data_IF_494736878813
#
_entry.id   IF_494736878813
#
_cell.length_a   1.000
_cell.length_b   1.000
_cell.length_c   1.000
_cell.angle_alpha   90.00
_cell.angle_beta   90.00
_cell.angle_gamma   90.00
#
_symmetry.space_group_name_H-M   'P 1'
#
loop_
_entity.id
_entity.type
_entity.pdbx_description
1 polymer ?
#
# COMPACT_ATOMS: atom_id res chain seq x y z
N UNK A 1 -18.50 31.73 -20.89
CA UNK A 1 -16.73 32.77 -20.84
C UNK A 1 -16.08 31.61 -21.36
N UNK A 2 -15.68 31.80 -22.35
CA UNK A 2 -14.92 31.12 -23.25
C UNK A 2 -13.65 30.86 -22.90
N UNK A 3 -13.08 30.11 -22.11
CA UNK A 3 -12.01 30.14 -21.60
C UNK A 3 -11.03 29.84 -22.67
N UNK A 4 -10.29 30.28 -24.24
CA UNK A 4 -9.59 30.34 -24.89
C UNK A 4 -8.27 29.87 -24.68
N UNK A 5 -7.64 28.99 -24.43
CA UNK A 5 -6.22 28.55 -24.39
C UNK A 5 -5.01 29.51 -24.82
N UNK A 6 -4.76 30.08 -23.47
CA UNK A 6 -3.39 31.21 -24.29
C UNK A 6 -2.13 30.04 -24.83
N UNK A 7 -2.04 30.82 -26.35
CA UNK A 7 -0.60 30.07 -26.95
C UNK A 7 0.71 30.41 -26.18
N UNK A 8 1.68 29.78 -25.12
CA UNK A 8 2.76 30.46 -24.28
C UNK A 8 2.98 29.28 -23.36
N UNK A 9 3.03 28.07 -23.46
CA UNK A 9 4.01 27.47 -22.57
C UNK A 9 4.20 25.70 -22.40
N UNK A 10 5.26 25.85 -22.34
CA UNK A 10 5.95 24.41 -22.85
C UNK A 10 4.54 23.29 -22.69
N UNK A 11 4.47 21.99 -23.91
CA UNK A 11 3.66 21.57 -24.21
C UNK A 11 3.35 20.46 -22.59
N UNK A 12 2.77 20.45 -21.50
CA UNK A 12 2.67 19.34 -20.51
C UNK A 12 2.28 17.89 -21.70
N UNK A 13 3.58 17.24 -20.57
CA UNK A 13 3.35 15.63 -21.65
C UNK A 13 2.46 15.14 -20.99
N UNK A 14 1.87 14.64 -22.14
CA UNK A 14 0.21 14.20 -22.08
C UNK A 14 0.77 12.31 -22.06
N UNK A 15 0.09 11.96 -21.21
CA UNK A 15 0.41 10.33 -21.34
C UNK A 15 -1.01 9.53 -21.69
N UNK A 16 -0.90 8.26 -22.45
CA UNK A 16 -2.34 7.59 -22.44
C UNK A 16 -2.78 7.18 -21.14
N UNK A 17 -3.98 7.08 -20.73
CA UNK A 17 -4.47 6.30 -19.56
C UNK A 17 -5.88 5.41 -19.90
N UNK A 18 -5.38 4.41 -19.96
CA UNK A 18 -6.14 3.17 -19.80
C UNK A 18 -6.81 2.86 -18.13
N UNK A 19 -8.19 2.57 -18.47
CA UNK A 19 -8.78 2.42 -17.32
C UNK A 19 -8.37 1.02 -16.61
N UNK A 20 -7.71 0.94 -15.55
CA UNK A 20 -6.87 -0.42 -15.12
C UNK A 20 -8.39 -0.85 -14.56
N UNK A 21 -7.52 -2.71 -14.88
CA UNK A 21 -9.11 -3.49 -14.45
C UNK A 21 -8.38 -3.77 -12.71
N UNK A 22 -9.21 -3.28 -11.69
CA UNK A 22 -8.59 -3.48 -9.96
C UNK A 22 -9.22 -4.26 -9.73
N UNK A 23 -8.68 -4.92 -8.97
CA UNK A 23 -8.65 -6.56 -7.91
C UNK A 23 -8.62 -5.81 -6.40
N UNK A 24 -9.48 -6.15 -5.65
CA UNK A 24 -9.45 -5.78 -3.94
C UNK A 24 -9.40 -6.90 -3.45
N UNK A 25 -8.53 -7.26 -2.68
CA UNK A 25 -8.34 -8.31 -1.85
C UNK A 25 -9.60 -9.04 -0.80
N UNK A 26 -10.41 -9.16 -0.29
CA UNK A 26 -11.05 -9.51 0.78
C UNK A 26 -11.34 -11.11 0.95
N UNK A 27 -10.51 -10.84 2.48
CA UNK A 27 -9.94 -12.43 3.17
C UNK A 27 -11.65 -12.62 3.29
N UNK A 28 -11.64 -13.74 4.29
CA UNK A 28 -13.45 -14.32 4.69
C UNK A 28 -13.14 -13.83 5.99
N UNK A 29 -11.98 -13.47 7.29
CA UNK A 29 -11.91 -12.57 8.43
C UNK A 29 -12.72 -11.52 7.94
N UNK A 30 -13.26 -11.28 8.80
CA UNK A 30 -13.66 -9.08 8.59
C UNK A 30 -12.71 -8.86 8.77
N UNK A 31 -12.36 -8.10 8.04
CA UNK A 31 -11.49 -6.68 7.71
C UNK A 31 -12.73 -5.39 7.89
N UNK A 32 -12.45 -4.87 8.56
CA UNK A 32 -12.78 -3.28 8.76
C UNK A 32 -12.38 -2.39 7.44
N UNK A 33 -11.05 -2.49 7.44
CA UNK A 33 -10.71 -1.67 6.46
C UNK A 33 -10.72 -2.15 4.97
N UNK A 34 -11.43 -3.39 4.57
CA UNK A 34 -11.70 -3.44 3.07
C UNK A 34 -12.62 -3.01 3.36
N UNK A 35 -13.60 -3.00 4.23
CA UNK A 35 -14.71 -2.37 3.85
C UNK A 35 -14.87 -0.72 3.84
N UNK A 36 -13.63 -0.03 4.46
CA UNK A 36 -13.41 0.77 3.84
C UNK A 36 -13.00 1.41 2.67
N UNK A 37 -11.88 0.83 2.41
CA UNK A 37 -11.07 0.73 0.87
C UNK A 37 -12.04 0.36 -0.24
N UNK A 38 -12.82 -0.36 -0.31
CA UNK A 38 -14.66 -0.33 -1.03
C UNK A 38 -14.91 1.01 -0.68
N UNK A 39 -15.34 1.46 -0.03
CA UNK A 39 -16.31 2.60 0.32
C UNK A 39 -15.80 3.69 -0.61
N UNK A 40 -13.99 4.11 -0.31
CA UNK A 40 -13.82 5.40 -0.95
C UNK A 40 -13.43 4.53 -2.29
N UNK A 41 -13.22 3.66 -2.87
CA UNK A 41 -13.79 3.32 -4.29
C UNK A 41 -14.87 3.24 -5.32
N UNK A 42 -15.93 2.95 -4.49
CA UNK A 42 -17.35 3.31 -4.90
C UNK A 42 -17.51 4.99 -4.95
N UNK A 43 -17.42 5.65 -3.86
CA UNK A 43 -17.44 7.53 -3.75
C UNK A 43 -16.42 7.80 -4.67
N UNK A 44 -15.62 7.23 -5.64
CA UNK A 44 -14.67 8.23 -6.30
C UNK A 44 -14.89 7.12 -7.90
N UNK A 45 -15.67 6.40 -7.84
CA UNK A 45 -16.02 5.56 -9.14
C UNK A 45 -15.73 5.07 -9.66
N UNK A 46 -14.02 3.86 -8.65
CA UNK A 46 -13.33 3.15 -9.54
C UNK A 46 -14.06 1.97 -9.55
N UNK A 47 -14.28 1.03 -10.68
CA UNK A 47 -14.65 0.28 -10.60
C UNK A 47 -13.44 -1.02 -10.25
N UNK A 48 -13.40 -1.85 -9.48
CA UNK A 48 -13.02 -3.18 -9.21
C UNK A 48 -13.82 -4.39 -8.76
N UNK A 49 -12.81 -5.28 -8.92
CA UNK A 49 -13.69 -7.10 -8.41
C UNK A 49 -13.28 -7.24 -7.06
N UNK A 50 -13.83 -7.54 -6.30
CA UNK A 50 -13.60 -8.60 -5.26
C UNK A 50 -13.12 -9.76 -5.50
N UNK A 51 -11.91 -10.04 -4.67
CA UNK A 51 -10.83 -11.16 -4.80
C UNK A 51 -11.05 -12.06 -3.48
N UNK A 52 -11.96 -12.99 -3.33
CA UNK A 52 -11.45 -13.60 -2.06
C UNK A 52 -10.36 -14.81 -2.39
N UNK A 53 -10.19 -15.56 -1.61
CA UNK A 53 -8.67 -16.79 -1.27
C UNK A 53 -8.49 -17.67 -2.48
N UNK A 54 -9.89 -17.96 -3.10
CA UNK A 54 -9.69 -18.71 -4.04
C UNK A 54 -9.65 -17.98 -5.41
N UNK A 55 -9.65 -16.94 -5.38
CA UNK A 55 -9.90 -16.00 -6.48
C UNK A 55 -8.50 -15.74 -6.85
N UNK A 56 -7.48 -15.44 -6.17
CA UNK A 56 -6.29 -15.32 -5.79
C UNK A 56 -5.14 -16.73 -5.96
N UNK A 57 -5.87 -17.66 -5.46
CA UNK A 57 -5.01 -19.29 -6.19
C UNK A 57 -5.19 -19.75 -7.60
N UNK A 58 -6.22 -18.61 -7.99
CA UNK A 58 -6.51 -19.44 -9.34
C UNK A 58 -5.01 -18.66 -10.22
N UNK A 59 -4.84 -19.13 -10.84
CA UNK A 59 -3.95 -18.95 -12.38
C UNK A 59 -4.34 -17.72 -12.85
N UNK A 60 -3.47 -16.74 -13.15
CA UNK A 60 -3.27 -15.71 -14.27
C UNK A 60 -3.95 -14.35 -14.09
N UNK A 61 -3.49 -14.17 -12.65
CA UNK A 61 -4.38 -12.67 -12.32
C UNK A 61 -4.10 -11.68 -13.48
N UNK A 62 -2.88 -11.82 -13.71
CA UNK A 62 -2.40 -10.33 -14.59
C UNK A 62 -2.90 -10.52 -16.29
N UNK A 63 -3.58 -11.57 -16.48
CA UNK A 63 -4.93 -11.76 -17.82
C UNK A 63 -6.67 -11.02 -17.20
N UNK A 64 -6.33 -10.82 -16.07
CA UNK A 64 -7.98 -10.13 -15.26
C UNK A 64 -7.95 -8.86 -14.49
N UNK A 65 -6.46 -8.55 -14.18
CA UNK A 65 -6.34 -7.27 -13.64
C UNK A 65 -5.01 -6.75 -13.62
N UNK A 66 -5.08 -5.81 -13.75
CA UNK A 66 -3.79 -4.60 -13.47
C UNK A 66 -3.12 -3.97 -11.99
N UNK A 67 -4.20 -3.71 -11.74
CA UNK A 67 -3.56 -3.71 -10.42
C UNK A 67 -4.53 -4.37 -9.07
N UNK A 68 -3.66 -4.80 -8.15
CA UNK A 68 -4.34 -5.65 -6.89
C UNK A 68 -4.22 -4.54 -5.36
N UNK A 69 -5.30 -4.44 -4.98
CA UNK A 69 -5.21 -4.11 -3.69
C UNK A 69 -4.95 -4.80 -2.40
N UNK A 70 -4.17 -4.90 -1.33
CA UNK A 70 -4.18 -5.70 -0.45
C UNK A 70 -4.65 -4.75 0.85
N UNK A 71 -5.32 -4.69 1.17
CA UNK A 71 -6.07 -3.77 2.16
C UNK A 71 -5.00 -4.18 3.55
N UNK A 72 -5.14 -2.80 4.94
CA UNK A 72 -4.64 -3.11 5.79
C UNK A 72 -4.80 -4.70 6.82
N UNK A 73 -4.35 -5.77 6.33
CA UNK A 73 -4.82 -6.67 7.07
C UNK A 73 -2.73 -8.16 7.49
N UNK A 74 -3.13 -8.11 8.48
CA UNK A 74 -1.79 -9.14 8.87
C UNK A 74 -1.46 -10.35 7.88
N UNK A 75 -0.02 -10.10 7.74
CA UNK A 75 0.59 -11.93 6.79
C UNK A 75 -0.37 -13.04 6.70
N UNK A 76 -0.59 -13.10 8.46
CA UNK A 76 -0.99 -14.62 8.88
C UNK A 76 -2.64 -14.53 8.54
N UNK A 77 -3.12 -13.71 8.09
CA UNK A 77 -4.80 -13.42 7.66
C UNK A 77 -4.69 -13.56 6.37
N UNK A 78 -4.09 -12.66 6.01
CA UNK A 78 -4.08 -13.45 4.26
C UNK A 78 -3.23 -14.73 4.13
N UNK A 79 -2.37 -15.18 4.71
CA UNK A 79 -1.96 -16.43 3.80
C UNK A 79 -2.28 -17.74 4.74
N UNK A 80 -2.72 -17.66 6.20
CA UNK A 80 -3.20 -18.98 6.89
C UNK A 80 -4.49 -18.47 7.45
N UNK A 81 -5.28 -17.53 6.72
CA UNK A 81 -6.83 -17.03 7.32
C UNK A 81 -7.31 -17.00 8.89
N UNK A 82 -6.34 -16.83 9.51
CA UNK A 82 -6.18 -16.47 10.87
C UNK A 82 -4.94 -15.58 11.32
N UNK A 83 -5.41 -14.74 12.47
CA UNK A 83 -4.37 -13.85 13.13
C UNK A 83 -3.12 -14.86 13.41
N UNK A 84 -1.66 -14.35 14.11
CA UNK A 84 -1.23 -15.18 14.95
C UNK A 84 -1.63 -14.52 15.97
N UNK A 85 -1.18 -15.43 16.91
CA UNK A 85 -1.78 -14.97 18.55
C UNK A 85 -0.26 -15.76 19.21
N UNK A 86 0.35 -14.77 19.31
CA UNK A 86 1.21 -14.65 20.80
C UNK A 86 0.91 -15.55 21.90
N UNK A 87 -0.05 -15.17 22.45
CA UNK A 87 -0.78 -15.41 23.54
C UNK A 87 -1.62 -16.73 23.91
N UNK A 88 -1.53 -17.46 22.92
CA UNK A 88 -2.44 -18.61 22.75
C UNK A 88 -4.01 -17.98 22.84
N UNK A 89 -4.86 -16.67 22.75
CA UNK A 89 -6.05 -16.11 21.88
C UNK A 89 -6.49 -17.58 21.13
N UNK A 90 -7.90 -17.46 21.63
CA UNK A 90 -8.89 -18.45 20.91
C UNK A 90 -9.16 -17.61 19.60
N UNK A 91 -9.04 -18.40 18.18
CA UNK A 91 -9.95 -17.58 16.83
C UNK A 91 -11.11 -18.78 16.78
N UNK A 92 -12.00 -18.28 16.91
CA UNK A 92 -12.87 -19.00 16.27
C UNK A 92 -13.21 -19.15 14.89
N UNK A 93 -12.69 -21.05 14.60
CA UNK A 93 -12.75 -21.38 12.84
C UNK A 93 -14.14 -20.69 12.65
N UNK A 94 -13.85 -20.08 11.01
CA UNK A 94 -15.07 -19.87 10.15
C UNK A 94 -15.28 -21.20 9.51
N UNK A 95 -16.75 -20.81 8.90
CA UNK A 95 -17.18 -22.30 8.56
C UNK A 95 -16.51 -22.73 7.00
N UNK A 96 -16.10 -23.74 7.40
CA UNK A 96 -15.51 -24.90 5.80
C UNK A 96 -15.31 -23.74 5.02
N UNK A 97 -16.19 -23.66 4.21
CA UNK A 97 -16.27 -22.92 3.19
C UNK A 97 -15.66 -21.50 2.73
N UNK A 98 -15.85 -20.83 4.05
CA UNK A 98 -14.84 -19.60 4.01
C UNK A 98 -13.48 -19.71 5.46
N UNK A 99 -13.31 -21.07 5.32
CA UNK A 99 -12.16 -20.68 6.02
C UNK A 99 -10.46 -20.83 5.54
N UNK A 100 -9.43 -20.39 5.82
CA UNK A 100 -8.18 -20.74 5.69
C UNK A 100 -7.60 -19.36 4.65
N UNK A 101 -6.42 -19.00 4.16
CA UNK A 101 -6.13 -17.95 3.37
C UNK A 101 -5.80 -18.38 2.66
N UNK A 102 -4.68 -17.66 1.46
CA UNK A 102 -4.81 -17.90 -0.03
C UNK A 102 -3.38 -18.82 0.21
N UNK A 103 -2.77 -19.30 0.86
CA UNK A 103 -1.79 -20.13 1.17
C UNK A 103 -0.56 -20.13 0.62
N UNK A 104 0.39 -21.06 0.18
CA UNK A 104 1.90 -20.59 -0.19
C UNK A 104 1.80 -20.22 -2.17
N UNK A 105 0.85 -21.19 -2.39
CA UNK A 105 0.16 -21.24 -4.14
C UNK A 105 0.29 -19.69 -4.11
N UNK A 106 -1.12 -19.06 -3.64
CA UNK A 106 -1.45 -17.49 -3.49
C UNK A 106 -0.76 -16.64 -3.10
N UNK A 107 0.61 -16.79 -2.38
CA UNK A 107 1.57 -16.03 -2.75
C UNK A 107 2.22 -16.17 -4.06
N UNK A 108 2.86 -17.72 -4.25
CA UNK A 108 3.19 -17.25 -5.71
C UNK A 108 2.68 -16.62 -6.84
N UNK A 109 1.16 -16.74 -6.81
CA UNK A 109 0.32 -16.36 -8.03
C UNK A 109 0.45 -14.45 -7.86
N UNK A 110 0.70 -14.07 -6.69
CA UNK A 110 0.63 -12.47 -6.43
C UNK A 110 1.97 -12.13 -7.16
N UNK A 111 2.96 -13.01 -6.17
CA UNK A 111 4.33 -12.78 -7.21
C UNK A 111 4.49 -12.83 -8.60
N UNK A 112 4.18 -13.90 -8.92
CA UNK A 112 4.06 -13.63 -10.40
C UNK A 112 3.32 -12.94 -10.97
N UNK A 113 2.20 -12.20 -10.79
CA UNK A 113 1.51 -11.22 -11.56
C UNK A 113 1.99 -9.94 -11.13
N UNK A 114 3.06 -9.58 -10.46
CA UNK A 114 3.80 -8.16 -10.39
C UNK A 114 5.05 -8.79 -11.71
N UNK A 115 5.58 -9.95 -11.20
CA UNK A 115 6.73 -9.80 -12.42
C UNK A 115 6.39 -10.05 -13.73
N UNK A 116 5.01 -10.41 -14.44
CA UNK A 116 4.37 -10.32 -15.04
C UNK A 116 3.89 -8.37 -15.62
N UNK A 117 3.57 -7.68 -14.82
CA UNK A 117 3.88 -6.01 -15.34
C UNK A 117 2.50 -5.81 -14.06
N UNK A 118 1.92 -6.85 -13.20
CA UNK A 118 1.25 -6.61 -12.64
C UNK A 118 1.21 -5.10 -11.44
N UNK A 119 0.93 -4.40 -11.02
CA UNK A 119 1.12 -3.87 -9.47
C UNK A 119 0.47 -4.49 -8.53
N UNK A 120 1.14 -4.24 -7.33
CA UNK A 120 0.18 -5.29 -6.29
C UNK A 120 0.64 -3.93 -5.09
N UNK A 121 -0.78 -3.37 -4.51
CA UNK A 121 -0.02 -2.26 -3.90
C UNK A 121 -0.32 -2.92 -2.21
N UNK A 122 0.14 -2.34 -1.46
CA UNK A 122 0.34 -3.22 0.32
C UNK A 122 -0.52 -2.20 0.96
N UNK A 123 -1.18 -2.32 1.75
CA UNK A 123 -1.53 -1.13 2.74
C UNK A 123 -0.98 -1.67 4.51
N UNK A 124 -0.48 -0.58 4.56
CA UNK A 124 0.08 -1.08 6.61
C UNK A 124 0.53 -2.46 6.82
N UNK A 125 -0.39 -3.29 7.47
CA UNK A 125 -0.03 -4.84 7.70
C UNK A 125 0.12 -5.53 6.27
N UNK A 126 -0.23 -5.77 5.64
CA UNK A 126 -0.15 -6.19 4.11
C UNK A 126 1.20 -6.07 3.44
N UNK A 127 1.59 -4.64 4.03
CA UNK A 127 3.19 -5.07 2.93
C UNK A 127 4.32 -5.70 3.86
N UNK A 128 4.70 -6.58 4.56
CA UNK A 128 5.01 -7.64 5.81
C UNK A 128 4.95 -9.07 4.83
N UNK A 129 3.45 -9.07 3.83
CA UNK A 129 3.62 -10.09 3.07
C UNK A 129 4.77 -9.90 1.80
N UNK A 130 4.42 -8.95 0.97
CA UNK A 130 5.29 -8.25 0.09
C UNK A 130 6.66 -8.49 0.76
N UNK A 131 7.17 -7.57 1.46
CA UNK A 131 8.86 -7.31 2.29
C UNK A 131 9.29 -8.88 2.41
N UNK A 132 8.41 -9.75 2.87
CA UNK A 132 9.04 -11.05 3.61
C UNK A 132 9.29 -12.29 2.52
N UNK A 133 8.17 -12.12 1.43
CA UNK A 133 8.18 -12.99 0.46
C UNK A 133 8.52 -12.86 -1.05
N UNK A 134 8.58 -11.84 -1.49
CA UNK A 134 9.23 -11.28 -2.58
C UNK A 134 10.71 -10.29 -2.96
N UNK A 135 11.06 -10.86 -2.33
CA UNK A 135 12.78 -10.64 -2.15
C UNK A 135 12.80 -9.01 -2.52
N UNK A 136 12.21 -7.88 -1.87
CA UNK A 136 12.05 -6.75 -2.36
C UNK A 136 13.62 -6.04 -1.91
N UNK A 137 14.03 -4.77 -1.89
CA UNK A 137 15.44 -4.19 -1.74
C UNK A 137 15.00 -3.00 -0.63
N UNK A 138 13.63 -3.24 0.28
CA UNK A 138 12.85 -2.43 1.17
C UNK A 138 12.50 -3.60 2.34
N UNK A 139 12.98 -2.88 3.21
CA UNK A 139 12.23 -3.70 4.67
C UNK A 139 11.61 -2.78 5.95
N UNK A 140 11.24 -3.82 6.59
CA UNK A 140 10.42 -2.81 7.92
C UNK A 140 11.57 -2.82 8.89
N UNK A 141 11.47 -1.51 9.19
CA UNK A 141 12.63 -0.81 10.09
C UNK A 141 12.04 -0.82 11.38
N UNK A 142 11.25 -0.96 11.92
CA UNK A 142 10.51 -0.73 13.33
C UNK A 142 9.49 -2.38 13.41
N UNK A 143 9.92 -3.80 12.53
CA UNK A 143 9.18 -5.16 12.43
C UNK A 143 9.46 -6.13 13.86
N UNK A 144 10.43 -5.13 14.95
CA UNK A 144 11.30 -5.94 15.62
C UNK A 144 10.93 -5.22 16.98
N UNK A 145 10.56 -4.21 17.46
CA UNK A 145 10.52 -2.59 17.98
C UNK A 145 9.42 -3.70 18.84
N UNK A 146 9.49 -3.50 20.51
CA UNK A 146 8.59 -3.81 21.34
C UNK A 146 7.45 -2.38 21.18
N UNK A 147 6.17 -2.29 21.48
CA UNK A 147 5.29 -1.96 21.95
C UNK A 147 5.60 -0.24 22.51
N UNK A 148 6.42 -0.96 23.74
CA UNK A 148 7.35 -0.20 24.89
C UNK A 148 8.67 0.71 24.11
N UNK A 149 8.63 0.30 22.70
CA UNK A 149 9.77 0.93 22.52
C UNK A 149 9.31 1.95 21.32
N UNK A 150 8.32 1.76 20.39
CA UNK A 150 7.70 2.17 19.74
C UNK A 150 6.58 2.37 19.27
N UNK A 151 5.56 3.39 19.41
CA UNK A 151 4.18 3.58 19.57
C UNK A 151 3.04 4.52 19.07
N UNK A 152 2.32 3.96 18.03
CA UNK A 152 1.65 4.75 17.08
C UNK A 152 -0.17 4.56 17.57
N UNK A 153 -0.24 4.35 18.61
CA UNK A 153 -1.77 4.19 18.76
C UNK A 153 -3.21 4.98 17.65
N UNK A 154 -2.71 5.27 17.02
CA UNK A 154 -3.40 6.69 16.22
C UNK A 154 -2.96 8.31 16.43
N UNK A 155 -1.96 8.42 15.26
CA UNK A 155 -1.30 9.32 14.91
C UNK A 155 -1.60 10.13 14.22
N UNK A 156 -1.26 11.42 13.81
CA UNK A 156 -1.04 12.12 12.76
C UNK A 156 -0.01 12.33 12.38
N UNK A 157 0.97 11.89 11.57
CA UNK A 157 2.01 12.26 11.22
C UNK A 157 2.43 13.19 10.20
N UNK A 158 3.61 13.86 10.31
CA UNK A 158 3.92 14.74 9.24
C UNK A 158 5.21 13.84 8.21
N UNK A 159 5.02 14.17 6.80
CA UNK A 159 5.84 13.49 5.34
C UNK A 159 5.94 14.44 4.62
N UNK A 160 7.07 14.64 4.04
CA UNK A 160 7.84 14.84 3.22
C UNK A 160 7.77 14.15 2.63
N UNK A 161 7.37 14.73 0.96
CA UNK A 161 6.91 14.05 -0.42
C UNK A 161 7.69 14.21 -1.31
N UNK A 162 7.82 13.58 -2.06
CA UNK A 162 8.56 13.71 -3.54
C UNK A 162 7.57 13.43 -4.42
N UNK A 163 6.93 15.22 -5.00
CA UNK A 163 6.09 14.94 -5.97
C UNK A 163 6.52 15.02 -7.56
N UNK A 164 7.77 14.76 -7.78
CA UNK A 164 8.38 14.27 -8.95
C UNK A 164 7.79 12.90 -8.89
N UNK A 165 7.70 12.09 -8.37
CA UNK A 165 7.17 10.99 -8.22
C UNK A 165 5.73 10.33 -9.00
N UNK A 166 5.77 9.78 -9.88
CA UNK A 166 4.50 9.36 -10.32
C UNK A 166 3.32 9.11 -9.04
N UNK A 167 3.93 8.80 -8.50
CA UNK A 167 2.55 8.43 -6.85
C UNK A 167 2.09 9.45 -6.53
N UNK A 168 2.85 10.51 -6.31
CA UNK A 168 2.88 11.89 -5.87
C UNK A 168 1.97 12.63 -6.45
N UNK A 169 1.94 12.70 -7.38
CA UNK A 169 0.86 13.93 -8.57
C UNK A 169 -0.17 14.59 -7.87
N UNK A 170 -0.26 15.54 -7.94
CA UNK A 170 -1.01 16.41 -7.13
C UNK A 170 -0.84 16.88 -5.81
N UNK A 171 -0.14 15.71 -4.92
CA UNK A 171 0.11 16.15 -3.46
C UNK A 171 1.44 17.73 -3.49
N UNK A 172 1.22 18.05 -2.29
CA UNK A 172 1.87 19.19 -2.08
C UNK A 172 3.17 17.99 -1.65
N UNK A 173 4.71 19.11 -1.08
CA UNK A 173 5.88 18.26 -0.86
C UNK A 173 5.91 18.43 0.46
N UNK A 174 4.67 18.68 1.29
CA UNK A 174 4.18 18.19 2.25
C UNK A 174 2.75 17.89 2.96
N UNK A 175 2.75 16.72 3.33
CA UNK A 175 1.21 16.33 3.86
C UNK A 175 1.09 15.61 5.63
N UNK A 176 0.40 15.95 5.84
CA UNK A 176 0.16 14.73 7.24
C UNK A 176 -0.95 13.82 6.79
N UNK A 177 -0.43 12.44 7.61
CA UNK A 177 -1.23 11.06 7.06
C UNK A 177 -1.33 10.31 8.77
N UNK A 178 -2.13 9.40 8.21
CA UNK A 178 -2.65 8.67 9.80
C UNK A 178 -1.75 7.47 9.49
N UNK A 179 -1.44 7.15 11.41
CA UNK A 179 -0.79 5.68 11.36
C UNK A 179 -1.15 5.11 12.00
N UNK A 180 -1.40 3.83 12.73
CA UNK A 180 -1.98 3.41 13.85
C UNK A 180 -0.79 2.27 14.20
N UNK A 181 0.60 2.14 14.19
CA UNK A 181 1.76 1.61 14.14
C UNK A 181 1.83 1.22 12.45
N UNK A 182 2.32 0.09 12.22
CA UNK A 182 2.30 -0.25 10.90
C UNK A 182 4.18 0.65 10.59
N UNK A 183 4.39 -0.19 9.27
CA UNK A 183 5.77 -0.16 8.67
C UNK A 183 6.52 1.04 8.62
N UNK A 184 7.67 1.32 9.00
CA UNK A 184 8.47 2.42 8.51
C UNK A 184 9.09 1.48 7.72
N UNK A 185 9.86 2.37 6.50
CA UNK A 185 10.69 1.17 5.37
C UNK A 185 12.00 2.32 5.83
N UNK A 186 13.05 0.72 5.38
CA UNK A 186 14.55 1.61 4.89
C UNK A 186 14.96 0.15 3.93
N UNK A 187 15.09 0.61 2.90
CA UNK A 187 15.96 0.85 1.92
C UNK A 187 17.11 0.15 1.40
N UNK A 188 17.57 -0.70 0.52
CA UNK A 188 19.19 -0.92 0.28
C UNK A 188 19.32 -0.47 -1.37
N UNK A 189 20.60 -0.04 -1.74
CA UNK A 189 20.94 -0.03 -3.02
C UNK A 189 20.61 -1.43 -3.80
N UNK A 190 19.10 -1.12 -4.83
CA UNK A 190 19.04 -2.28 -5.58
C UNK A 190 19.73 -2.74 -6.66
N UNK A 191 19.69 -4.46 -6.36
CA UNK A 191 20.58 -4.99 -7.56
C UNK A 191 20.25 -4.35 -9.32
N UNK A 192 20.94 -5.03 -9.97
CA UNK A 192 20.97 -4.44 -11.40
C UNK A 192 19.28 -4.51 -12.26
N UNK A 193 18.55 -5.69 -11.60
CA UNK A 193 16.96 -5.75 -11.91
C UNK A 193 16.19 -5.72 -11.09
N UNK A 194 16.37 -4.85 -10.13
CA UNK A 194 15.00 -4.28 -8.75
C UNK A 194 15.18 -2.87 -9.08
N UNK A 195 14.35 -2.09 -9.04
CA UNK A 195 13.92 -0.40 -8.91
C UNK A 195 13.87 -0.04 -7.25
N UNK A 196 14.04 0.85 -7.06
CA UNK A 196 13.15 1.44 -5.84
C UNK A 196 13.26 3.01 -6.49
N UNK A 197 11.76 3.48 -5.45
CA UNK A 197 11.37 4.96 -5.68
C UNK A 197 10.71 5.02 -4.22
N UNK A 198 10.84 6.26 -3.23
CA UNK A 198 10.90 6.54 -1.81
C UNK A 198 9.91 7.85 -2.48
N UNK A 199 8.61 7.92 -2.00
CA UNK A 199 7.70 8.74 -2.41
C UNK A 199 7.69 9.52 -1.47
N UNK A 200 7.64 9.06 -0.11
CA UNK A 200 7.29 10.03 0.98
C UNK A 200 8.33 9.28 2.39
N UNK A 201 8.82 10.49 3.27
CA UNK A 201 9.98 10.26 4.18
C UNK A 201 9.05 10.72 5.46
N UNK A 202 9.46 10.45 6.70
CA UNK A 202 9.10 10.88 7.67
C UNK A 202 10.35 11.44 7.95
N UNK A 203 9.43 12.93 8.41
CA UNK A 203 10.95 13.91 8.70
C UNK A 203 11.99 13.78 9.74
N UNK A 204 13.25 14.81 9.44
CA UNK A 204 14.93 14.37 9.67
C UNK A 204 14.58 14.13 11.23
N UNK A 205 13.74 14.99 11.92
CA UNK A 205 13.86 15.48 12.93
C UNK A 205 12.74 14.94 14.22
N UNK A 206 13.08 14.08 14.95
CA UNK A 206 11.67 13.29 16.07
C UNK A 206 10.55 13.79 16.26
N UNK A 207 10.75 15.41 16.35
CA UNK A 207 9.86 16.33 17.62
C UNK A 207 9.37 16.84 16.14
N UNK A 208 9.48 16.93 15.05
CA UNK A 208 8.84 17.04 13.72
C UNK A 208 8.12 15.69 13.23
N UNK A 209 7.66 14.97 13.94
CA UNK A 209 7.61 13.78 13.02
C UNK A 209 5.82 13.61 13.42
N UNK A 210 5.38 13.70 14.36
CA UNK A 210 4.07 14.05 15.10
C UNK A 210 3.43 15.15 14.69
N UNK A 211 2.09 15.59 13.91
CA UNK A 211 1.67 16.31 13.22
C UNK A 211 0.10 16.75 14.64
N UNK A 212 0.10 15.94 15.24
CA UNK A 212 -0.61 16.02 16.63
C UNK A 212 -1.27 14.43 16.71
N UNK A 213 -1.43 14.34 18.29
CA UNK A 213 -1.86 12.71 19.23
C UNK A 213 -0.86 12.88 19.81
N UNK A 214 -0.11 11.36 19.88
CA UNK A 214 0.13 10.62 20.55
C UNK A 214 1.25 9.71 19.81
N UNK A 215 3.15 9.57 19.81
CA UNK A 215 3.49 8.61 19.97
C UNK A 215 4.74 8.64 20.77
N UNK A 216 5.43 7.19 20.57
CA UNK A 216 6.40 6.85 21.70
C UNK A 216 7.40 6.27 20.74
N UNK A 217 8.83 6.53 20.64
CA UNK A 217 9.92 6.13 20.12
C UNK A 217 10.05 6.77 18.93
N UNK A 218 9.38 7.64 18.13
CA UNK A 218 9.42 8.60 16.51
C UNK A 218 10.79 9.04 16.22
N UNK A 219 12.16 8.56 17.25
CA UNK A 219 13.48 8.41 16.29
C UNK A 219 13.23 7.46 16.07
N UNK A 220 12.48 6.43 15.86
CA UNK A 220 12.50 5.24 14.91
C UNK A 220 12.33 5.34 13.23
N UNK A 221 11.25 6.50 13.02
CA UNK A 221 10.79 6.97 12.29
C UNK A 221 11.30 8.09 11.32
N UNK A 222 12.65 8.72 11.66
CA UNK A 222 13.20 9.58 11.07
C UNK A 222 13.96 9.36 9.94
N UNK A 223 13.97 9.91 8.80
CA UNK A 223 14.36 10.10 7.53
C UNK A 223 14.17 9.09 6.88
N UNK A 224 13.16 7.69 7.50
CA UNK A 224 13.03 6.39 6.98
C UNK A 224 11.54 7.03 6.08
N UNK A 225 11.58 6.23 4.99
CA UNK A 225 10.85 5.97 3.70
C UNK A 225 8.94 5.21 4.47
N UNK A 226 8.40 6.63 4.53
CA UNK A 226 6.80 6.21 4.98
C UNK A 226 6.16 5.45 3.40
N UNK A 227 6.46 5.55 2.56
CA UNK A 227 6.18 5.11 1.19
C UNK A 227 7.06 4.66 0.16
N UNK A 228 6.77 3.97 -0.43
CA UNK A 228 7.95 3.14 -0.91
C UNK A 228 7.68 2.61 -2.53
N UNK A 229 7.71 2.30 -3.71
CA UNK A 229 7.50 1.73 -4.66
C UNK A 229 8.88 1.28 -5.03
N UNK A 230 8.75 -0.23 -5.38
CA UNK A 230 9.73 -1.24 -5.46
C UNK A 230 9.52 -2.12 -6.71
N UNK A 231 10.52 -2.17 -7.92
CA UNK A 231 9.60 -2.78 -9.16
C UNK A 231 10.57 -4.14 -8.83
N UNK A 232 9.75 -5.40 -9.48
CA UNK A 232 9.82 -6.52 -9.58
C UNK A 232 9.52 -6.91 -11.14
N UNK A 233 10.38 -7.48 -11.73
CA UNK A 233 10.57 -8.11 -13.32
C UNK A 233 9.79 -6.88 -14.19
N UNK A 234 8.41 -7.34 -14.87
CA UNK A 234 8.12 -5.89 -15.35
C UNK A 234 7.25 -5.16 -14.42
N UNK A 235 7.12 -5.68 -13.07
CA UNK A 235 5.65 -5.05 -12.18
C UNK A 235 6.30 -3.96 -11.64
N UNK A 236 5.11 -3.67 -10.32
CA UNK A 236 5.93 -2.88 -9.30
C UNK A 236 4.72 -3.58 -8.26
N UNK A 237 5.73 -3.55 -6.76
CA UNK A 237 5.10 -3.00 -5.20
C UNK A 237 4.80 -1.93 -4.75
N UNK A 238 4.05 -1.33 -4.83
CA UNK A 238 3.67 0.19 -3.79
C UNK A 238 3.52 -0.25 -2.59
N UNK A 239 4.21 0.09 -1.04
CA UNK A 239 3.83 -0.42 -0.07
C UNK A 239 3.75 0.81 0.85
N UNK A 240 2.34 0.87 1.24
CA UNK A 240 1.81 2.13 2.16
C UNK A 240 2.24 1.99 3.33
N UNK A 241 2.96 2.66 3.93
CA UNK A 241 3.17 2.78 5.73
C UNK A 241 2.10 3.12 6.38
N UNK A 242 1.61 4.36 6.12
CA UNK A 242 0.75 5.26 6.68
C UNK A 242 -1.15 4.25 5.89
N UNK A 243 -1.69 4.83 6.73
CA UNK A 243 -3.52 4.18 6.37
C UNK A 243 -3.81 5.17 5.44
N UNK A 244 -3.17 5.60 4.16
CA UNK A 244 -3.78 6.53 3.11
C UNK A 244 -5.20 6.52 2.91
N UNK A 245 -6.12 5.88 3.43
CA UNK A 245 -7.73 5.41 3.17
C UNK A 245 -8.43 5.55 4.49
N UNK A 246 -7.65 5.66 5.31
CA UNK A 246 -8.00 5.37 6.46
C UNK A 246 -9.40 6.16 6.92
N UNK A 247 -10.49 5.02 6.84
CA UNK A 247 -12.25 5.24 7.42
C UNK A 247 -12.81 6.25 6.56
N UNK A 248 -12.22 6.13 4.85
CA UNK A 248 -12.23 7.66 4.10
C UNK A 248 -12.23 8.41 5.15
N UNK A 249 -11.75 9.10 5.86
CA UNK A 249 -11.38 10.23 6.55
C UNK A 249 -10.25 11.10 5.93
N UNK A 250 -8.91 10.31 5.41
CA UNK A 250 -7.64 10.70 5.35
C UNK A 250 -7.81 11.47 3.60
N UNK A 251 -8.48 12.21 3.17
CA UNK A 251 -9.13 12.84 2.33
C UNK A 251 -7.59 12.95 1.28
N UNK A 252 -6.63 14.14 2.30
CA UNK A 252 -5.34 14.43 1.84
C UNK A 252 -4.55 13.40 1.11
N UNK A 253 -4.34 12.24 1.63
CA UNK A 253 -3.74 11.32 1.49
C UNK A 253 -4.24 10.36 0.56
N UNK A 254 -5.58 10.05 -0.04
CA UNK A 254 -6.25 9.39 -1.05
C UNK A 254 -5.34 9.43 -2.14
N UNK A 255 -4.99 10.68 -3.04
CA UNK A 255 -4.42 10.44 -3.78
C UNK A 255 -3.08 9.67 -4.26
N UNK A 256 -2.50 9.52 -2.88
CA UNK A 256 -1.16 8.34 -3.73
C UNK A 256 -2.00 6.97 -3.65
N UNK A 257 -3.10 6.71 -3.29
CA UNK A 257 -3.87 5.09 -3.42
C UNK A 257 -4.24 5.34 -5.02
N UNK A 258 -4.94 6.26 -5.10
CA UNK A 258 -5.69 6.74 -6.74
C UNK A 258 -4.44 7.00 -7.59
N UNK A 259 -3.25 7.33 -7.31
CA UNK A 259 -2.17 7.46 -8.24
C UNK A 259 -1.85 6.07 -8.20
N UNK A 260 -1.70 4.69 -6.95
CA UNK A 260 -0.80 3.84 -7.29
C UNK A 260 -2.17 2.86 -8.20
N UNK A 261 -3.53 3.10 -8.29
CA UNK A 261 -4.29 2.76 -9.12
C UNK A 261 -4.44 2.81 -10.75
N UNK A 262 -4.34 4.41 -11.13
CA UNK A 262 -4.19 4.64 -12.29
C UNK A 262 -3.01 4.81 -12.86
N UNK A 263 -1.68 4.67 -11.98
CA UNK A 263 -0.36 4.89 -12.82
C UNK A 263 -0.06 2.99 -13.56
N UNK A 264 -1.12 1.79 -12.98
CA UNK A 264 -1.58 0.50 -13.24
C UNK A 264 -1.64 0.75 -15.16
N UNK A 265 -2.53 2.04 -15.60
CA UNK A 265 -2.93 1.77 -16.38
C UNK A 265 -2.55 3.11 -17.55
N UNK A 266 -1.38 3.98 -17.28
CA UNK A 266 -0.12 4.08 -18.03
C UNK A 266 0.34 3.67 -18.83
N UNK A 267 0.31 4.40 -20.11
CA UNK A 267 0.85 3.85 -21.06
C UNK A 267 2.21 4.85 -21.07
N UNK A 268 3.58 4.19 -21.47
CA UNK A 268 4.55 4.66 -22.09
C UNK A 268 4.66 4.77 -23.19
#
# INVERSE_FOLDING_TARGET
>A
MDLRPEPGGGGCARAHLKIPRVGLYKPWSAIPDEGWTRFVLDQYEFKYSTLDNAAIQQKSLRGRFDVILLPDVEKSVIVDGKPKSDDGAYFEPLPPPYAGGIGKEGVANLERFVEQGGTLVCMTGSCDLALDEFGLPVRNAVAKLKPSEFSLPGTLVNLDVDPTQPLAWGMPERCTAYVTGGPAFTTTIPGAHVGRSVVARYPEYPDQVVASGWADGTENLTGRAAIVEARLGKGRVVLFGPRVQHRAQMVGTFKFLFNAILSAGLQQ
#
